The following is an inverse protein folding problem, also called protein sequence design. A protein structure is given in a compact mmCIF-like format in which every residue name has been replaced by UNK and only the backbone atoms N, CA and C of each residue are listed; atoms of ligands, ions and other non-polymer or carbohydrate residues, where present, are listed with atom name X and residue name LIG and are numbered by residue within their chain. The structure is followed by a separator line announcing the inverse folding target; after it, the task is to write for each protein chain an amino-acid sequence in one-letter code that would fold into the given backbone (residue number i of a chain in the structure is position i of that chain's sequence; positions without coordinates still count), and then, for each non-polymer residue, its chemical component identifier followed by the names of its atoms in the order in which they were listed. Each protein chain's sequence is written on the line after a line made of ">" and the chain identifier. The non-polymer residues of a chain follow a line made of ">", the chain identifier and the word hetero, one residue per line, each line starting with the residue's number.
data_IF_297047950718
#
_entry.id   IF_297047950718
#
_cell.length_a   1.000
_cell.length_b   1.000
_cell.length_c   1.000
_cell.angle_alpha   90.00
_cell.angle_beta   90.00
_cell.angle_gamma   90.00
#
_symmetry.space_group_name_H-M   'P 1'
#
loop_
_entity.id
_entity.type
_entity.pdbx_description
1 polymer ?
#
# COMPACT_ATOMS: atom_id res chain seq x y z
N UNK A 1 25.87 -3.76 -23.65
CA UNK A 1 24.35 -4.35 -22.48
C UNK A 1 23.58 -3.50 -21.78
N UNK A 2 22.45 -3.08 -22.18
CA UNK A 2 21.49 -2.56 -21.16
C UNK A 2 20.01 -3.56 -21.52
N UNK A 3 19.85 -4.19 -21.01
CA UNK A 3 18.10 -5.03 -21.28
C UNK A 3 17.32 -4.31 -20.09
N UNK A 4 16.58 -2.98 -20.39
CA UNK A 4 15.78 -2.58 -20.07
C UNK A 4 14.41 -2.97 -20.90
N UNK A 5 13.79 -4.28 -20.05
CA UNK A 5 12.81 -4.54 -20.75
C UNK A 5 11.26 -3.54 -19.93
N UNK A 6 10.85 -2.53 -20.26
CA UNK A 6 10.43 -1.93 -19.74
C UNK A 6 8.79 -2.94 -20.23
N UNK A 7 8.39 -3.30 -19.58
CA UNK A 7 7.09 -4.14 -19.35
C UNK A 7 5.98 -2.96 -19.50
N UNK A 8 5.29 -2.78 -20.50
CA UNK A 8 3.94 -1.74 -20.62
C UNK A 8 3.28 -3.24 -19.83
N UNK A 9 3.04 -2.97 -18.55
CA UNK A 9 1.78 -4.13 -17.87
C UNK A 9 1.26 -2.66 -16.98
N UNK A 10 -0.42 -3.06 -17.52
CA UNK A 10 -1.27 -2.58 -17.05
C UNK A 10 -1.21 -1.79 -15.66
N UNK A 11 -2.05 -0.80 -15.95
CA UNK A 11 -1.82 0.17 -15.36
C UNK A 11 -2.81 0.31 -14.33
N UNK A 12 -2.29 -0.38 -13.10
CA UNK A 12 -2.31 -0.55 -11.85
C UNK A 12 -1.33 -0.64 -10.72
N UNK A 13 -1.56 -0.83 -9.35
CA UNK A 13 -0.50 -0.68 -8.24
C UNK A 13 0.64 -1.45 -8.77
N UNK A 14 1.92 -0.90 -8.27
CA UNK A 14 3.33 -1.38 -8.22
C UNK A 14 3.73 -1.51 -7.25
N UNK A 15 4.45 -2.45 -6.69
CA UNK A 15 5.85 -2.05 -5.58
C UNK A 15 6.72 -2.36 -6.35
N UNK A 16 7.65 -0.85 -6.00
CA UNK A 16 9.50 -0.45 -5.89
C UNK A 16 10.04 -0.62 -5.10
N UNK A 17 11.26 -1.23 -4.70
CA UNK A 17 12.20 -1.71 -4.06
C UNK A 17 13.31 -0.62 -4.12
N UNK A 18 13.00 0.22 -2.90
CA UNK A 18 13.98 1.47 -2.74
C UNK A 18 15.03 1.23 -1.86
N UNK A 19 16.26 1.18 -1.79
CA UNK A 19 17.48 0.67 -0.87
C UNK A 19 17.59 2.27 0.04
N UNK A 20 17.53 1.67 1.36
CA UNK A 20 18.05 3.01 1.74
C UNK A 20 19.39 2.71 2.20
N UNK A 21 19.97 3.98 2.01
CA UNK A 21 21.30 3.76 2.33
C UNK A 21 21.92 3.92 4.12
N UNK A 22 21.00 4.55 5.01
CA UNK A 22 21.25 4.32 6.68
C UNK A 22 20.00 3.54 7.40
N UNK A 23 20.27 3.00 8.32
CA UNK A 23 19.27 2.39 9.10
C UNK A 23 18.36 3.34 9.46
N UNK A 24 17.60 4.39 9.65
CA UNK A 24 16.75 4.83 10.24
C UNK A 24 16.15 4.36 10.79
N UNK A 25 15.76 4.32 12.43
CA UNK A 25 14.82 3.84 13.45
C UNK A 25 13.55 4.50 13.08
N UNK A 26 13.55 5.34 12.13
CA UNK A 26 12.38 5.81 11.91
C UNK A 26 10.93 4.46 11.61
N UNK A 27 10.15 4.40 12.49
CA UNK A 27 8.98 3.34 12.18
C UNK A 27 8.07 4.47 11.01
N UNK A 28 8.18 3.67 9.47
CA UNK A 28 7.22 3.99 8.69
C UNK A 28 5.50 3.32 8.90
N UNK A 29 4.97 4.39 8.95
CA UNK A 29 3.29 3.75 8.77
C UNK A 29 2.81 3.25 7.46
N UNK A 30 2.38 1.92 7.38
CA UNK A 30 2.00 0.82 6.23
C UNK A 30 0.35 2.18 5.30
N UNK A 31 0.71 2.30 4.07
CA UNK A 31 -0.16 2.94 3.11
C UNK A 31 -1.98 1.75 3.34
N UNK A 32 -1.69 0.37 3.25
CA UNK A 32 -2.13 -0.02 3.28
C UNK A 32 -3.18 -0.29 4.69
N UNK A 33 -2.41 -1.44 5.54
CA UNK A 33 -3.10 -1.46 7.04
C UNK A 33 -3.06 -0.33 8.23
N UNK A 34 -2.42 0.78 7.65
CA UNK A 34 -1.96 1.63 8.93
C UNK A 34 -0.96 1.38 10.35
N UNK A 35 -0.14 0.12 9.97
CA UNK A 35 0.55 -0.54 11.08
C UNK A 35 1.87 0.24 10.88
N UNK A 36 2.78 0.60 11.88
CA UNK A 36 4.05 1.32 11.89
C UNK A 36 4.93 0.18 11.75
N UNK A 37 6.07 -0.17 11.23
CA UNK A 37 7.07 -1.08 11.15
C UNK A 37 8.28 -0.28 10.56
N UNK A 38 9.51 -0.76 11.14
CA UNK A 38 10.74 -0.45 10.98
C UNK A 38 11.22 -0.95 9.62
N UNK A 39 11.18 -0.50 8.84
CA UNK A 39 12.31 -0.64 7.01
C UNK A 39 13.60 -0.99 7.82
N UNK A 40 14.10 -2.25 7.12
CA UNK A 40 15.53 -2.24 7.88
C UNK A 40 16.16 -1.94 6.45
N UNK A 41 17.45 -2.78 5.74
CA UNK A 41 17.81 -2.66 4.61
C UNK A 41 17.02 -1.77 2.97
N UNK A 42 16.05 -2.76 2.91
CA UNK A 42 14.97 -2.12 1.57
C UNK A 42 13.89 -1.76 2.31
N UNK A 43 13.19 -0.26 1.92
CA UNK A 43 11.90 -0.03 1.91
C UNK A 43 11.08 -0.78 0.22
N UNK A 44 9.59 -1.19 0.97
CA UNK A 44 9.17 -1.56 0.00
C UNK A 44 8.17 -0.38 -0.03
N UNK A 45 7.65 0.56 -1.53
CA UNK A 45 7.11 1.07 -1.73
C UNK A 45 5.75 1.22 -2.96
N UNK A 46 5.18 1.25 -2.46
CA UNK A 46 3.51 1.52 -3.22
C UNK A 46 3.60 2.41 -4.26
N UNK A 47 3.21 2.28 -5.23
CA UNK A 47 3.50 3.39 -6.62
C UNK A 47 2.36 2.95 -7.52
N UNK A 48 1.38 3.79 -7.64
CA UNK A 48 0.63 3.83 -8.45
C UNK A 48 0.12 4.98 -9.14
N UNK A 49 0.75 5.94 -9.79
CA UNK A 49 0.53 7.29 -10.38
C UNK A 49 0.32 8.31 -9.56
N UNK A 50 -1.20 8.66 -9.69
CA UNK A 50 -1.14 9.81 -8.54
C UNK A 50 -1.99 9.01 -7.02
N UNK A 51 -2.42 7.91 -7.47
CA UNK A 51 -3.24 6.98 -6.79
C UNK A 51 -2.65 6.52 -5.59
N UNK A 52 -1.66 5.95 -5.72
CA UNK A 52 -0.90 5.12 -4.59
C UNK A 52 0.07 5.78 -4.33
N UNK A 53 0.67 6.38 -3.38
CA UNK A 53 2.47 6.07 -3.39
C UNK A 53 2.09 6.89 -1.75
N UNK A 54 3.39 5.74 -1.44
CA UNK A 54 3.91 4.97 0.25
C UNK A 54 4.66 4.17 0.54
N UNK A 55 4.99 4.06 1.75
CA UNK A 55 5.56 2.47 2.06
C UNK A 55 4.88 1.57 2.48
N UNK A 56 5.01 0.40 1.88
CA UNK A 56 3.84 -0.98 2.02
C UNK A 56 4.45 -2.13 3.12
N UNK A 57 4.31 -2.27 4.52
CA UNK A 57 4.87 -3.26 5.07
C UNK A 57 5.23 -4.60 4.51
N UNK A 58 5.78 -5.44 4.79
CA UNK A 58 6.19 -6.78 4.39
C UNK A 58 5.18 -7.86 4.08
N UNK A 59 3.82 -7.49 5.26
CA UNK A 59 2.94 -8.41 5.22
C UNK A 59 1.65 -8.11 4.35
N UNK A 60 1.67 -7.05 4.32
CA UNK A 60 0.82 -6.81 3.20
C UNK A 60 1.21 -7.19 1.31
N UNK A 61 2.59 -6.85 1.19
CA UNK A 61 3.32 -7.63 0.26
C UNK A 61 2.92 -9.08 0.16
N UNK A 62 3.04 -9.70 1.41
CA UNK A 62 2.76 -11.51 1.21
C UNK A 62 1.49 -11.41 1.00
N UNK A 63 0.30 -10.89 1.79
CA UNK A 63 -0.87 -11.33 1.26
C UNK A 63 -1.53 -10.78 -0.09
N UNK A 64 -0.95 -10.15 -1.10
CA UNK A 64 -0.41 -9.80 -2.34
C UNK A 64 -1.56 -8.64 -2.36
N UNK A 65 -1.96 -8.08 -3.79
CA UNK A 65 -2.57 -7.11 -4.19
C UNK A 65 -4.35 -7.03 -3.59
N UNK A 66 -5.09 -8.04 -3.82
CA UNK A 66 -6.45 -7.84 -3.55
C UNK A 66 -6.15 -8.36 -1.72
N UNK A 67 -5.49 -8.90 -0.96
CA UNK A 67 -5.36 -8.97 0.41
C UNK A 67 -5.17 -7.49 0.85
N UNK A 68 -3.67 -7.02 0.52
CA UNK A 68 -3.37 -5.33 0.77
C UNK A 68 -4.84 -4.38 0.38
N UNK A 69 -5.45 -4.68 -0.74
CA UNK A 69 -7.15 -3.98 -0.76
C UNK A 69 -7.94 -4.32 0.35
N UNK A 70 -8.11 -5.37 1.04
CA UNK A 70 -8.75 -5.78 2.09
C UNK A 70 -8.35 -4.97 2.89
N UNK A 71 -7.01 -5.21 3.52
CA UNK A 71 -6.86 -4.27 4.72
C UNK A 71 -6.62 -2.63 4.60
N UNK A 72 -6.43 -2.59 3.68
CA UNK A 72 -7.14 -0.63 3.00
C UNK A 72 -8.51 -0.56 3.31
N UNK A 73 -9.56 -1.11 3.07
CA UNK A 73 -10.86 -0.98 3.36
C UNK A 73 -11.02 -1.38 4.97
N UNK A 74 -10.48 -2.03 5.64
CA UNK A 74 -10.80 -2.60 6.81
C UNK A 74 -10.12 -1.62 7.52
N UNK A 75 -9.16 -0.91 7.47
CA UNK A 75 -8.54 0.36 8.21
C UNK A 75 -9.55 1.53 7.52
N UNK A 76 -9.88 1.78 6.90
CA UNK A 76 -10.93 2.95 6.19
C UNK A 76 -12.51 3.06 7.03
N UNK A 77 -12.70 1.32 7.27
CA UNK A 77 -14.14 1.06 8.43
C UNK A 77 -13.72 1.47 9.41
N UNK A 78 -12.32 0.53 9.89
CA UNK A 78 -12.24 1.54 11.47
C UNK A 78 -11.66 2.78 11.73
N UNK A 79 -11.24 3.43 10.78
CA UNK A 79 -10.95 4.80 11.12
C UNK A 79 -12.38 5.89 10.98
N UNK A 80 -13.22 5.46 10.01
CA UNK A 80 -14.56 6.24 9.69
C UNK A 80 -15.99 5.67 10.03
N UNK A 81 -15.94 4.78 10.29
CA UNK A 81 -17.18 3.72 10.87
C UNK A 81 -17.85 3.70 9.66
N UNK A 82 -19.20 2.86 10.37
CA UNK A 82 -20.13 2.61 9.28
C UNK A 82 -21.22 4.04 9.12
N UNK A 83 -21.56 3.41 8.24
CA UNK A 83 -22.51 5.41 8.07
C UNK A 83 -23.53 5.48 8.83
N UNK A 84 -23.49 6.06 9.92
CA UNK A 84 -24.35 6.35 10.41
C UNK A 84 -24.87 7.34 9.93
N UNK A 85 -26.25 7.36 9.62
CA UNK A 85 -27.15 8.28 9.74
C UNK A 85 -27.15 9.89 9.02
N UNK A 86 -27.74 10.66 8.56
CA UNK A 86 -27.11 11.63 7.31
C UNK A 86 -27.50 12.89 8.39
N UNK A 87 -26.20 13.12 9.59
CA UNK A 87 -26.00 14.61 10.20
C UNK A 87 -25.11 15.44 9.89
N UNK A 88 -25.66 16.54 9.14
CA UNK A 88 -24.19 17.62 8.56
C UNK A 88 -23.90 17.98 7.58
N UNK A 89 -24.71 18.71 7.12
CA UNK A 89 -24.72 18.59 5.24
C UNK A 89 -23.14 19.39 4.82
N UNK A 90 -22.39 19.89 5.88
CA UNK A 90 -21.21 20.34 5.74
C UNK A 90 -19.70 19.59 5.96
N UNK A 91 -19.60 18.31 6.49
CA UNK A 91 -18.89 17.09 6.66
C UNK A 91 -18.73 16.06 5.88
N UNK A 92 -20.47 16.54 5.07
CA UNK A 92 -20.64 15.02 4.37
C UNK A 92 -19.44 15.07 2.77
N UNK A 93 -19.57 16.34 1.95
CA UNK A 93 -18.65 16.13 0.99
C UNK A 93 -17.64 15.46 1.45
N UNK A 94 -17.12 16.20 2.32
CA UNK A 94 -15.02 15.89 2.70
C UNK A 94 -15.19 14.37 2.77
N UNK A 95 -16.19 14.05 3.61
CA UNK A 95 -15.71 12.32 3.91
C UNK A 95 -16.57 11.42 2.85
N UNK A 96 -17.16 12.20 1.33
CA UNK A 96 -17.09 11.01 0.27
C UNK A 96 -15.78 11.39 -0.35
N UNK A 97 -15.27 12.74 -0.40
CA UNK A 97 -14.39 12.61 -1.53
C UNK A 97 -13.09 11.57 -0.84
N UNK A 98 -12.91 11.68 0.49
CA UNK A 98 -12.02 10.48 0.89
C UNK A 98 -12.67 8.93 0.67
N UNK A 99 -13.81 8.72 0.97
CA UNK A 99 -14.30 7.17 0.68
C UNK A 99 -13.81 6.89 -0.88
N UNK A 100 -14.30 8.27 -1.73
CA UNK A 100 -13.99 8.01 -2.92
C UNK A 100 -12.91 7.91 -3.72
N UNK A 101 -11.73 8.30 -3.36
CA UNK A 101 -10.66 8.63 -3.56
C UNK A 101 -9.86 6.79 -2.61
N UNK A 102 -10.79 6.74 -1.45
CA UNK A 102 -9.84 5.24 -0.93
C UNK A 102 -10.43 4.01 -1.51
N UNK A 103 -11.96 3.79 -2.40
CA UNK A 103 -12.48 3.46 -3.11
C UNK A 103 -11.42 3.16 -4.34
N UNK A 104 -11.23 4.02 -5.43
CA UNK A 104 -9.54 4.05 -6.44
C UNK A 104 -8.47 3.55 -6.10
N UNK A 105 -8.37 3.94 -4.61
CA UNK A 105 -6.73 2.95 -4.06
C UNK A 105 -7.30 1.43 -3.97
N UNK A 106 -8.33 1.05 -3.69
CA UNK A 106 -8.46 -0.85 -3.12
C UNK A 106 -8.56 -1.27 -4.91
N UNK A 107 -9.52 -0.27 -5.65
CA UNK A 107 -10.03 -0.88 -6.87
C UNK A 107 -8.54 -1.16 -7.86
N UNK A 108 -7.40 -0.26 -7.58
CA UNK A 108 -5.91 0.12 -8.05
C UNK A 108 -5.80 -1.38 -7.66
N UNK A 109 -5.46 -1.27 -6.37
CA UNK A 109 -4.61 -2.88 -5.98
C UNK A 109 -5.45 -4.06 -6.19
N UNK A 110 -6.70 -3.94 -6.61
CA UNK A 110 -7.57 -5.29 -7.27
C UNK A 110 -6.87 -5.67 -8.54
N UNK A 111 -6.92 -4.38 -9.48
CA UNK A 111 -6.97 -4.25 -10.79
C UNK A 111 -4.79 -5.08 -10.61
N UNK A 112 -4.14 -4.87 -9.90
CA UNK A 112 -2.99 -5.62 -10.37
C UNK A 112 -3.26 -6.80 -9.22
N UNK A 113 -2.72 -7.81 -11.20
CA UNK A 113 -2.83 -9.26 -10.93
C UNK A 113 -1.52 -10.33 -9.82
N UNK A 114 -0.50 -8.88 -9.70
CA UNK A 114 0.41 -9.90 -8.41
C UNK A 114 1.35 -8.94 -8.29
N UNK A 115 1.77 -8.76 -6.70
CA UNK A 115 3.04 -8.34 -6.87
C UNK A 115 4.47 -8.29 -7.40
N UNK A 116 5.52 -7.39 -7.51
CA UNK A 116 6.86 -8.36 -8.29
C UNK A 116 7.22 -9.27 -7.33
N UNK A 117 7.68 -10.01 -8.23
CA UNK A 117 8.58 -10.92 -7.36
C UNK A 117 9.87 -10.44 -6.32
N UNK A 118 10.07 -10.00 -6.89
CA UNK A 118 11.56 -9.33 -5.91
C UNK A 118 11.09 -8.85 -4.81
N UNK A 119 10.04 -8.27 -4.48
CA UNK A 119 9.29 -7.09 -3.56
C UNK A 119 8.12 -8.45 -2.49
N UNK A 120 8.22 -9.44 -3.33
CA UNK A 120 7.53 -10.64 -2.16
C UNK A 120 8.95 -11.23 -1.58
N UNK A 121 10.04 -11.54 -2.48
CA UNK A 121 11.55 -11.69 -1.58
C UNK A 121 12.23 -10.98 -0.83
N UNK A 122 11.84 -9.46 -1.45
CA UNK A 122 11.74 -8.68 -0.38
C UNK A 122 11.68 -8.77 1.24
N UNK A 123 9.80 -8.90 1.05
CA UNK A 123 9.43 -9.05 2.11
C UNK A 123 9.53 -10.48 3.02
N UNK A 124 9.60 -11.55 2.54
CA UNK A 124 10.18 -12.76 3.21
C UNK A 124 11.48 -12.15 4.14
N UNK A 125 12.37 -11.85 3.52
CA UNK A 125 13.79 -11.31 4.11
C UNK A 125 13.42 -10.55 5.32
N UNK A 126 12.51 -9.44 5.26
CA UNK A 126 12.42 -8.33 6.15
C UNK A 126 11.92 -8.96 7.12
N UNK A 127 10.62 -10.33 6.84
CA UNK A 127 10.18 -10.54 7.87
C UNK A 127 10.94 -11.91 9.21
N UNK A 128 12.19 -12.59 7.86
CA UNK A 128 12.78 -13.56 8.78
C UNK A 128 13.57 -12.52 9.85
N UNK A 129 14.17 -11.72 9.13
CA UNK A 129 15.40 -10.97 10.27
C UNK A 129 14.35 -10.30 11.43
N UNK A 130 12.91 -10.79 11.28
CA UNK A 130 12.42 -9.89 12.75
C UNK A 130 12.26 -11.04 13.89
N UNK A 131 12.81 -12.36 13.34
CA UNK A 131 12.52 -13.73 14.37
C UNK A 131 14.31 -13.17 14.83
#
# INVERSE_FOLDING_TARGET
>A
MPARGSRKGSGGATIVLAARNEVSEDLLECCCCGRRYAPKRILLQLRDGPLLFGAICPECVLHGPKGAAGRLRDRFFDRWGEPSAPHGRRNDRRIDSVRVWMALKAASLEAAGSFPLEARQAAVRALREKR
#
